data_IF_701036516708
#
_entry.id   IF_701036516708
#
_cell.length_a   1.000
_cell.length_b   1.000
_cell.length_c   1.000
_cell.angle_alpha   90.00
_cell.angle_beta   90.00
_cell.angle_gamma   90.00
#
_symmetry.space_group_name_H-M   'P 1'
#
loop_
_entity.id
_entity.type
_entity.pdbx_description
1 polymer ?
#
# COMPACT_ATOMS: atom_id res chain seq x y z
N UNK A 1 -1.57 -3.33 24.61
CA UNK A 1 -0.39 -4.46 25.60
C UNK A 1 -0.88 -5.64 25.66
N UNK A 2 -0.43 -6.96 25.03
CA UNK A 2 -0.60 -7.87 25.07
C UNK A 2 -0.62 -8.84 26.03
N UNK A 3 -1.74 -9.44 26.97
CA UNK A 3 -2.18 -10.14 27.90
C UNK A 3 -1.36 -11.49 27.33
N UNK A 4 -0.07 -11.81 28.06
CA UNK A 4 0.16 -13.37 27.69
C UNK A 4 -0.80 -14.44 28.16
N UNK A 5 -1.41 -14.54 28.72
CA UNK A 5 -2.29 -15.80 29.05
C UNK A 5 -3.17 -15.79 28.18
N UNK A 6 -3.84 -14.69 27.15
CA UNK A 6 -4.88 -14.76 25.94
C UNK A 6 -4.58 -14.53 24.71
N UNK A 7 -3.32 -15.32 23.94
CA UNK A 7 -2.91 -15.20 22.83
C UNK A 7 -3.97 -15.25 21.72
N UNK A 8 -5.18 -15.88 22.19
CA UNK A 8 -6.52 -16.02 21.54
C UNK A 8 -6.94 -14.77 21.01
N UNK A 9 -6.91 -14.16 22.07
CA UNK A 9 -7.75 -12.86 22.20
C UNK A 9 -7.18 -11.50 21.62
N UNK A 10 -5.95 -11.58 21.89
CA UNK A 10 -4.85 -10.63 21.33
C UNK A 10 -4.72 -10.91 19.82
N UNK A 11 -4.99 -11.83 19.18
CA UNK A 11 -5.33 -12.54 17.66
C UNK A 11 -6.09 -12.00 17.26
N UNK A 12 -7.43 -11.85 18.02
CA UNK A 12 -8.81 -11.28 17.33
C UNK A 12 -8.41 -9.76 17.39
N UNK A 13 -7.82 -9.33 18.48
CA UNK A 13 -7.96 -8.25 19.18
C UNK A 13 -7.31 -7.47 17.82
N UNK A 14 -5.91 -8.17 17.03
CA UNK A 14 -5.49 -7.22 16.07
C UNK A 14 -6.01 -7.66 14.59
N UNK A 15 -6.57 -8.46 14.48
CA UNK A 15 -7.79 -8.27 13.11
C UNK A 15 -8.69 -7.21 13.19
N UNK A 16 -9.19 -7.25 14.01
CA UNK A 16 -10.62 -6.24 14.87
C UNK A 16 -10.37 -4.83 14.61
N UNK A 17 -8.32 -4.26 14.64
CA UNK A 17 -8.12 -2.87 14.55
C UNK A 17 -8.19 -2.89 12.73
N UNK A 18 -8.34 -3.62 11.36
CA UNK A 18 -8.59 -3.57 10.16
C UNK A 18 -9.67 -2.35 10.11
N UNK A 19 -10.10 -1.48 9.21
CA UNK A 19 -11.05 -1.01 8.59
C UNK A 19 -12.08 -2.25 7.98
N UNK A 20 -13.11 -2.08 8.56
CA UNK A 20 -14.40 -2.71 7.77
C UNK A 20 -14.45 -4.20 8.81
N UNK A 21 -13.62 -4.63 9.66
CA UNK A 21 -13.26 -5.70 10.11
C UNK A 21 -14.10 -5.95 11.58
N UNK A 22 -15.33 -6.25 11.76
CA UNK A 22 -16.16 -6.59 12.93
C UNK A 22 -15.42 -7.38 13.79
N UNK A 23 -15.76 -7.34 15.20
CA UNK A 23 -15.42 -8.65 16.21
C UNK A 23 -15.61 -10.17 15.39
N UNK A 24 -16.53 -10.36 15.14
CA UNK A 24 -16.71 -11.42 14.62
C UNK A 24 -16.53 -12.13 13.40
N UNK A 25 -16.03 -11.54 12.28
CA UNK A 25 -15.36 -11.68 11.44
C UNK A 25 -13.40 -11.57 11.68
N UNK A 26 -13.30 -10.90 12.61
CA UNK A 26 -12.10 -10.96 13.56
C UNK A 26 -12.08 -12.23 13.83
N UNK A 27 -12.81 -12.60 14.76
CA UNK A 27 -12.81 -14.23 15.81
C UNK A 27 -12.75 -14.92 14.56
N UNK A 28 -13.46 -15.02 13.41
CA UNK A 28 -13.60 -15.73 12.51
C UNK A 28 -11.96 -16.40 11.77
N UNK A 29 -11.61 -14.96 11.94
CA UNK A 29 -10.25 -14.64 10.53
C UNK A 29 -8.84 -15.56 11.82
N UNK A 30 -9.14 -15.41 13.07
CA UNK A 30 -8.45 -16.09 14.16
C UNK A 30 -8.19 -17.48 14.56
N UNK A 31 -9.37 -18.26 14.26
CA UNK A 31 -9.67 -19.13 14.21
C UNK A 31 -9.11 -20.02 12.81
N UNK A 32 -9.07 -19.12 11.75
CA UNK A 32 -8.68 -19.48 10.61
C UNK A 32 -7.22 -20.15 10.71
N UNK A 33 -6.44 -18.74 11.63
CA UNK A 33 -4.81 -18.92 11.37
C UNK A 33 -4.94 -20.16 12.80
N UNK A 34 -5.68 -20.28 13.49
CA UNK A 34 -5.58 -21.52 14.10
C UNK A 34 -5.58 -22.80 13.71
N UNK A 35 -6.51 -22.78 12.32
CA UNK A 35 -6.49 -24.37 11.75
C UNK A 35 -5.51 -24.35 10.73
N UNK A 36 -4.68 -23.37 10.71
CA UNK A 36 -3.27 -23.56 9.53
C UNK A 36 -2.44 -24.49 10.44
N UNK A 37 -1.54 -25.05 9.34
CA UNK A 37 -0.37 -25.07 9.64
C UNK A 37 0.73 -24.52 10.56
N UNK A 38 1.18 -24.64 11.46
CA UNK A 38 2.19 -23.58 11.95
C UNK A 38 2.74 -22.72 11.21
N UNK A 39 3.30 -23.97 10.47
CA UNK A 39 4.65 -23.42 8.93
C UNK A 39 3.96 -21.92 8.06
N UNK A 40 2.42 -22.68 7.91
CA UNK A 40 2.00 -21.83 7.02
C UNK A 40 1.74 -20.50 7.97
N UNK A 41 1.13 -20.60 9.22
CA UNK A 41 1.44 -19.02 9.76
C UNK A 41 2.15 -18.02 10.08
N UNK A 42 3.42 -19.22 10.71
CA UNK A 42 3.99 -18.33 10.35
C UNK A 42 5.14 -17.79 9.07
N UNK A 43 4.83 -17.94 8.04
CA UNK A 43 5.14 -17.40 6.41
C UNK A 43 4.02 -15.78 6.63
N UNK A 44 2.72 -16.27 7.09
CA UNK A 44 1.84 -14.96 7.33
C UNK A 44 3.10 -14.32 8.07
N UNK A 45 3.17 -14.49 9.65
CA UNK A 45 3.49 -13.74 10.26
C UNK A 45 4.68 -12.64 9.71
N UNK A 46 5.56 -13.57 9.38
CA UNK A 46 6.95 -13.14 8.07
C UNK A 46 6.78 -12.17 7.04
N UNK A 47 5.99 -12.48 6.24
CA UNK A 47 5.51 -11.74 5.47
C UNK A 47 4.73 -10.18 5.80
N UNK A 48 4.05 -10.29 6.91
CA UNK A 48 3.90 -8.81 7.63
C UNK A 48 4.85 -8.44 7.95
N UNK A 49 5.58 -8.98 8.56
CA UNK A 49 6.91 -8.41 9.27
C UNK A 49 7.85 -7.64 7.86
N UNK A 50 8.69 -8.56 7.06
CA UNK A 50 9.62 -8.21 6.09
C UNK A 50 8.48 -6.79 5.07
N UNK A 51 7.43 -7.03 4.79
CA UNK A 51 6.65 -5.96 4.34
C UNK A 51 6.76 -4.49 5.10
N UNK A 52 6.45 -4.60 6.70
CA UNK A 52 6.68 -3.56 7.07
C UNK A 52 8.10 -2.89 7.20
N UNK A 53 9.31 -3.96 7.30
CA UNK A 53 10.61 -3.55 7.00
C UNK A 53 10.88 -3.07 5.70
N UNK A 54 10.97 -3.95 4.93
CA UNK A 54 11.66 -3.71 3.34
C UNK A 54 10.72 -2.79 2.55
N UNK A 55 9.57 -2.31 2.55
CA UNK A 55 8.92 -1.68 1.66
C UNK A 55 8.42 -0.52 2.17
N UNK A 56 8.74 0.55 1.41
CA UNK A 56 8.84 2.55 1.83
C UNK A 56 8.38 2.59 0.41
N UNK A 57 7.99 4.07 0.43
CA UNK A 57 7.61 5.11 -0.53
C UNK A 57 8.58 5.39 -1.70
N UNK A 58 8.38 5.04 -2.72
CA UNK A 58 9.19 5.58 -3.87
C UNK A 58 9.35 7.28 -3.73
N UNK A 59 10.78 7.73 -3.74
CA UNK A 59 10.84 9.09 -2.88
C UNK A 59 10.24 10.01 -4.55
N UNK A 60 9.59 9.77 -5.65
CA UNK A 60 9.40 10.20 -6.85
C UNK A 60 7.66 10.17 -7.03
N UNK A 61 7.26 9.11 -7.04
CA UNK A 61 5.86 8.72 -6.69
C UNK A 61 5.39 8.81 -5.72
N UNK A 62 5.85 8.27 -4.30
CA UNK A 62 5.08 8.05 -3.75
C UNK A 62 4.70 6.49 -3.25
N UNK A 63 4.29 5.73 -4.68
CA UNK A 63 3.99 4.34 -4.29
C UNK A 63 5.23 3.42 -3.88
N UNK A 64 4.70 2.54 -3.37
CA UNK A 64 5.70 1.28 -2.34
C UNK A 64 6.32 0.56 -3.25
N UNK A 65 7.62 0.41 -2.39
CA UNK A 65 8.91 -0.07 -3.66
C UNK A 65 9.84 -0.74 -2.11
N UNK A 66 10.96 -1.74 -2.93
CA UNK A 66 11.81 -1.39 -1.76
C UNK A 66 12.96 -1.18 -2.12
N UNK A 67 13.21 -0.56 -3.54
CA UNK A 67 14.15 0.55 -3.49
C UNK A 67 13.97 1.75 -3.37
N UNK A 68 15.16 2.70 -3.59
CA UNK A 68 14.28 4.18 -3.68
C UNK A 68 13.98 4.96 -4.47
N UNK A 69 13.61 3.95 -5.77
CA UNK A 69 12.57 4.53 -6.66
C UNK A 69 12.21 3.08 -7.42
N UNK A 70 10.68 3.55 -7.52
CA UNK A 70 10.37 1.80 -8.39
C UNK A 70 10.35 2.20 -9.62
N UNK A 71 10.06 0.76 -10.05
CA UNK A 71 10.21 0.44 -11.34
C UNK A 71 9.88 1.04 -12.68
N UNK A 72 8.60 2.03 -12.10
CA UNK A 72 8.23 3.03 -13.62
C UNK A 72 8.62 4.06 -13.66
N UNK A 73 8.67 4.73 -12.22
CA UNK A 73 10.10 5.95 -12.50
C UNK A 73 11.78 6.33 -12.65
N UNK A 74 11.69 4.32 -12.31
CA UNK A 74 13.03 4.19 -13.08
C UNK A 74 12.91 4.10 -14.28
N UNK A 75 12.09 3.82 -15.03
CA UNK A 75 12.37 3.49 -16.74
C UNK A 75 11.95 4.36 -17.35
N UNK A 76 13.39 4.32 -18.57
CA UNK A 76 13.24 5.20 -19.21
C UNK A 76 12.11 4.84 -20.56
N UNK A 77 11.80 4.19 -20.63
CA UNK A 77 10.62 4.19 -21.29
C UNK A 77 9.23 4.84 -21.07
N UNK A 78 9.16 5.19 -20.02
CA UNK A 78 7.63 6.29 -19.49
C UNK A 78 8.02 7.54 -19.96
N UNK A 79 6.93 7.90 -21.07
CA UNK A 79 6.68 9.65 -20.92
C UNK A 79 6.92 10.31 -20.10
N UNK A 80 7.78 11.11 -19.48
CA UNK A 80 7.89 11.70 -18.16
C UNK A 80 7.05 13.00 -18.14
N UNK A 81 6.69 13.50 -19.36
CA UNK A 81 5.36 14.41 -19.38
C UNK A 81 4.76 14.76 -18.76
N UNK A 82 3.80 13.23 -18.62
CA UNK A 82 2.51 13.00 -18.36
C UNK A 82 2.38 12.69 -16.67
N UNK A 83 1.48 12.85 -16.01
CA UNK A 83 1.52 12.18 -15.08
C UNK A 83 0.16 12.20 -14.21
N UNK A 84 -0.31 10.98 -14.02
CA UNK A 84 -1.72 10.37 -13.40
C UNK A 84 -1.53 10.52 -11.86
N UNK A 85 -2.17 11.71 -11.34
CA UNK A 85 -2.21 11.71 -9.72
C UNK A 85 -3.45 10.44 -10.03
N UNK A 86 -3.11 9.83 -8.59
CA UNK A 86 -4.02 8.17 -8.13
C UNK A 86 -3.97 8.57 -6.58
N UNK A 87 -5.12 8.31 -5.40
CA UNK A 87 -5.67 8.04 -4.50
C UNK A 87 -4.52 6.91 -3.62
N UNK A 88 -4.33 6.12 -4.49
CA UNK A 88 -3.59 4.74 -3.61
C UNK A 88 -3.15 4.18 -4.71
N UNK A 89 -2.15 3.40 -4.10
CA UNK A 89 -1.40 2.08 -4.56
C UNK A 89 -2.00 1.52 -5.74
N UNK A 90 -3.59 0.82 -5.08
CA UNK A 90 -4.27 0.12 -6.31
C UNK A 90 -4.27 0.71 -7.12
N UNK A 91 -5.01 1.84 -7.15
CA UNK A 91 -5.29 2.31 -8.37
C UNK A 91 -4.13 2.29 -9.58
N UNK A 92 -2.83 2.58 -9.42
CA UNK A 92 -1.95 2.37 -10.48
C UNK A 92 -1.97 0.61 -10.80
N UNK A 93 -2.26 -0.15 -10.41
CA UNK A 93 -2.08 -2.08 -10.80
C UNK A 93 -3.15 -1.91 -11.75
N UNK A 94 -4.43 -1.02 -11.28
CA UNK A 94 -5.61 -1.11 -11.85
C UNK A 94 -5.25 -0.56 -13.37
N UNK A 95 -4.74 0.50 -13.06
CA UNK A 95 -4.45 1.22 -14.81
C UNK A 95 -3.20 0.42 -15.44
N UNK A 96 -2.37 -0.01 -15.27
CA UNK A 96 -1.03 -0.79 -15.48
C UNK A 96 -1.89 -2.33 -16.21
N UNK A 97 -2.86 -2.79 -15.30
CA UNK A 97 -3.14 -3.90 -16.45
C UNK A 97 -3.96 -3.39 -17.74
N UNK A 98 -4.38 -2.36 -18.17
CA UNK A 98 -4.80 -2.18 -19.43
C UNK A 98 -3.77 -1.98 -20.44
N UNK A 99 -2.46 -1.32 -19.98
CA UNK A 99 -1.15 -1.53 -20.80
C UNK A 99 -1.24 -0.48 -21.85
N UNK A 100 -2.34 0.54 -21.40
CA UNK A 100 -2.55 1.84 -22.23
C UNK A 100 -1.97 2.58 -22.09
N UNK A 101 -1.49 3.04 -20.76
CA UNK A 101 -0.78 4.25 -19.96
C UNK A 101 0.53 4.34 -19.80
N UNK A 102 1.43 4.64 -20.22
CA UNK A 102 2.75 5.27 -20.50
C UNK A 102 3.31 6.16 -19.69
N UNK A 103 2.88 7.16 -19.14
CA UNK A 103 3.15 8.50 -18.39
C UNK A 103 3.56 7.82 -16.86
N UNK A 104 3.73 8.80 -15.83
CA UNK A 104 4.24 8.33 -14.91
C UNK A 104 2.98 8.66 -13.73
N UNK A 105 3.00 8.43 -12.74
CA UNK A 105 2.39 8.61 -11.51
C UNK A 105 2.49 9.17 -10.25
N UNK A 106 1.63 9.94 -9.33
CA UNK A 106 2.19 10.61 -8.07
C UNK A 106 0.87 9.80 -7.22
N UNK A 107 1.25 9.41 -5.98
CA UNK A 107 0.28 8.86 -5.12
C UNK A 107 -0.13 9.72 -4.11
N UNK A 108 -1.39 9.91 -3.76
CA UNK A 108 -1.69 11.28 -2.30
C UNK A 108 -1.87 9.93 -1.58
N UNK A 109 -2.08 8.69 -1.01
CA UNK A 109 -2.39 8.35 -0.08
C UNK A 109 -3.46 8.53 0.60
N UNK A 110 -4.35 9.09 0.22
CA UNK A 110 -5.90 9.89 0.89
C UNK A 110 -6.30 10.08 -0.74
N UNK A 111 -7.65 10.81 -0.22
CA UNK A 111 -8.93 11.06 -0.76
C UNK A 111 -8.49 12.38 -2.00
N UNK A 112 -8.65 12.50 -3.24
CA UNK A 112 -8.45 13.58 -3.87
C UNK A 112 -9.58 14.70 -3.81
N UNK A 113 -9.43 15.70 -3.35
CA UNK A 113 -10.21 16.79 -2.67
C UNK A 113 -10.12 18.20 -3.86
N UNK A 114 -11.10 18.86 -4.05
CA UNK A 114 -10.73 20.11 -4.98
C UNK A 114 -9.79 20.90 -4.45
N UNK A 115 -9.30 21.29 -2.94
CA UNK A 115 -8.39 21.92 -2.55
C UNK A 115 -7.10 21.32 -2.75
N UNK A 116 -6.91 19.89 -2.84
CA UNK A 116 -5.57 19.40 -2.84
C UNK A 116 -5.43 18.97 -3.98
N UNK A 117 -6.37 18.97 -4.70
CA UNK A 117 -6.55 19.39 -6.57
C UNK A 117 -4.89 20.60 -6.73
N UNK A 118 -6.08 21.49 -6.28
CA UNK A 118 -5.42 22.92 -6.34
C UNK A 118 -3.83 23.31 -6.15
N UNK A 119 -3.44 22.41 -5.23
CA UNK A 119 -2.02 22.17 -4.10
C UNK A 119 -1.21 21.80 -5.51
N UNK A 120 -1.79 20.86 -6.07
CA UNK A 120 -0.75 19.96 -6.38
C UNK A 120 -0.85 20.00 -8.46
N UNK A 121 -1.64 20.71 -8.55
CA UNK A 121 -1.43 21.58 -9.54
C UNK A 121 -0.43 22.83 -9.97
N UNK A 122 -0.45 23.38 -9.00
CA UNK A 122 0.68 24.27 -8.66
C UNK A 122 2.31 23.78 -8.88
N UNK A 123 2.50 22.90 -7.94
CA UNK A 123 3.49 22.13 -7.60
C UNK A 123 4.01 21.61 -8.66
N UNK A 124 3.46 20.23 -9.37
CA UNK A 124 3.78 19.19 -9.62
C UNK A 124 4.28 19.65 -11.11
N UNK A 125 4.32 20.57 -12.25
CA UNK A 125 4.57 20.72 -13.47
C UNK A 125 6.49 20.87 -13.06
N UNK A 126 6.95 21.99 -12.12
CA UNK A 126 8.00 22.11 -11.87
C UNK A 126 9.22 20.89 -11.40
N UNK A 127 8.56 20.13 -10.24
CA UNK A 127 8.66 18.51 -10.09
C UNK A 127 9.48 17.67 -10.95
N UNK A 128 7.92 17.72 -11.76
CA UNK A 128 8.49 16.59 -12.75
C UNK A 128 8.89 16.64 -14.05
N UNK A 129 8.68 17.91 -14.54
CA UNK A 129 9.67 18.43 -15.83
C UNK A 129 11.34 18.51 -15.98
N UNK A 130 11.77 17.87 -14.66
CA UNK A 130 12.89 17.44 -14.53
C UNK A 130 13.48 16.42 -15.08
#
# INVERSE_FOLDING_TARGET
MFQKTEPLENLVDQFARFPGIGRKSAVRMAYQVMSMPAEQAMDLAQAIEHAKKDLHRCRICQDFTTGDVCKICASQKRDRSVICVVESPRDIKAIERTHEYNGLYHVLHGAISPMDLSLIHISEPTRLGM
#
